data_IF_927632494296
#
_entry.id   IF_927632494296
#
_cell.length_a   1.000
_cell.length_b   1.000
_cell.length_c   1.000
_cell.angle_alpha   90.00
_cell.angle_beta   90.00
_cell.angle_gamma   90.00
#
_symmetry.space_group_name_H-M   'P 1'
#
loop_
_entity.id
_entity.type
_entity.pdbx_description
1 polymer ?
#
# COMPACT_ATOMS: atom_id res chain seq x y z
N UNK A 1 -3.95 7.01 -22.27
CA UNK A 1 -2.84 6.98 -20.35
C UNK A 1 -3.58 6.24 -19.46
N UNK A 2 -5.05 7.15 -19.41
CA UNK A 2 -5.30 6.83 -17.87
C UNK A 2 -6.09 5.46 -18.17
N UNK A 3 -6.63 4.59 -19.21
CA UNK A 3 -6.97 3.16 -19.20
C UNK A 3 -6.38 2.29 -18.18
N UNK A 4 -5.24 3.01 -18.97
CA UNK A 4 -4.12 1.36 -18.76
C UNK A 4 -4.03 1.38 -16.97
N UNK A 5 -3.93 2.27 -16.55
CA UNK A 5 -3.94 2.47 -14.83
C UNK A 5 -5.22 2.21 -14.29
N UNK A 6 -6.40 2.44 -14.60
CA UNK A 6 -7.65 1.39 -14.23
C UNK A 6 -7.05 0.62 -14.24
N UNK A 7 -7.10 -0.14 -15.43
CA UNK A 7 -6.90 -1.38 -15.92
C UNK A 7 -6.06 -2.28 -14.86
N UNK A 8 -4.92 -2.01 -14.33
CA UNK A 8 -4.14 -2.16 -13.52
C UNK A 8 -4.88 -2.49 -12.02
N UNK A 9 -5.23 -1.24 -11.27
CA UNK A 9 -6.40 -1.34 -10.28
C UNK A 9 -7.59 -1.82 -9.93
N UNK A 10 -7.84 -2.64 -11.65
CA UNK A 10 -9.18 -3.06 -11.40
C UNK A 10 -8.60 -4.78 -11.43
N UNK A 11 -7.19 -4.90 -11.83
CA UNK A 11 -6.40 -6.54 -11.84
C UNK A 11 -6.33 -6.73 -10.35
N UNK A 12 -5.57 -5.61 -9.77
CA UNK A 12 -5.18 -5.69 -8.17
C UNK A 12 -6.34 -6.17 -7.49
N UNK A 13 -7.47 -5.54 -7.52
CA UNK A 13 -8.51 -5.49 -6.88
C UNK A 13 -9.51 -6.70 -6.67
N UNK A 14 -9.28 -7.45 -8.07
CA UNK A 14 -9.69 -8.83 -8.57
C UNK A 14 -9.41 -9.66 -7.46
N UNK A 15 -7.83 -9.65 -6.77
CA UNK A 15 -7.26 -10.39 -6.37
C UNK A 15 -7.66 -10.93 -5.11
N UNK A 16 -8.60 -9.21 -4.24
CA UNK A 16 -8.93 -9.17 -3.01
C UNK A 16 -10.92 -9.40 -3.15
N UNK A 17 -11.20 -9.95 -4.18
CA UNK A 17 -12.28 -9.72 -4.14
C UNK A 17 -13.08 -11.05 -3.33
N UNK A 18 -12.41 -12.35 -2.84
CA UNK A 18 -12.81 -13.39 -2.18
C UNK A 18 -12.44 -12.50 -0.33
N UNK A 19 -12.51 -11.58 -0.14
CA UNK A 19 -12.25 -10.49 1.05
C UNK A 19 -13.18 -9.71 1.40
N UNK A 20 -13.02 -8.81 2.36
CA UNK A 20 -14.25 -8.10 2.63
C UNK A 20 -13.81 -6.40 2.25
N UNK A 21 -12.70 -6.14 1.47
CA UNK A 21 -11.64 -4.79 1.18
C UNK A 21 -12.56 -4.97 -0.23
N UNK A 22 -12.51 -3.23 -0.46
CA UNK A 22 -13.01 -2.53 -1.17
C UNK A 22 -12.31 -1.41 -1.93
N UNK A 23 -11.77 -1.41 -3.51
CA UNK A 23 -10.87 0.18 -3.24
C UNK A 23 -11.62 0.81 -3.89
N UNK A 24 -11.89 2.03 -4.21
CA UNK A 24 -12.17 2.87 -5.09
C UNK A 24 -11.57 3.84 -5.07
N UNK A 25 -11.14 3.73 -6.68
CA UNK A 25 -10.22 5.57 -7.09
C UNK A 25 -11.09 6.66 -6.84
N UNK A 26 -9.91 7.25 -5.88
CA UNK A 26 -10.29 8.51 -5.71
C UNK A 26 -10.17 9.74 -6.36
N UNK A 27 -8.90 9.81 -6.94
CA UNK A 27 -8.31 11.10 -7.78
C UNK A 27 -6.89 10.06 -8.73
N UNK A 28 -6.68 10.42 -9.63
CA UNK A 28 -5.65 10.48 -10.43
C UNK A 28 -4.80 11.57 -10.58
N UNK A 29 -3.56 11.66 -10.00
CA UNK A 29 -2.65 12.81 -10.55
C UNK A 29 -1.20 12.17 -11.21
N UNK A 30 -0.86 13.41 -11.98
CA UNK A 30 0.48 13.13 -12.81
C UNK A 30 1.24 14.43 -12.63
N UNK A 31 2.25 13.81 -12.22
CA UNK A 31 2.95 14.73 -11.99
C UNK A 31 4.39 14.88 -12.90
N UNK A 32 5.40 15.46 -13.50
CA UNK A 32 6.64 15.71 -14.17
C UNK A 32 7.75 16.07 -13.14
N UNK A 33 8.13 15.20 -12.63
CA UNK A 33 9.63 15.80 -11.66
C UNK A 33 10.93 14.52 -12.61
N UNK A 34 11.84 15.14 -13.15
CA UNK A 34 12.98 14.53 -12.98
C UNK A 34 13.72 13.39 -12.04
N UNK A 35 13.89 13.88 -11.12
CA UNK A 35 14.47 13.67 -10.08
C UNK A 35 13.40 12.15 -9.44
N UNK A 36 12.37 12.44 -9.36
CA UNK A 36 11.50 11.64 -8.87
C UNK A 36 10.98 10.35 -10.41
N UNK A 37 10.82 10.67 -11.49
CA UNK A 37 10.74 9.77 -12.07
C UNK A 37 11.74 9.10 -12.42
N UNK A 38 12.98 8.57 -12.25
CA UNK A 38 13.84 8.04 -12.03
C UNK A 38 14.51 7.65 -10.82
N UNK A 39 13.64 7.52 -9.86
CA UNK A 39 13.55 7.02 -8.71
C UNK A 39 14.52 7.84 -7.79
N UNK A 40 14.86 8.98 -7.86
CA UNK A 40 15.59 9.67 -6.81
C UNK A 40 14.65 10.69 -5.55
N UNK A 41 14.92 10.84 -4.95
CA UNK A 41 14.17 11.58 -3.68
C UNK A 41 12.49 11.49 -3.54
N UNK A 42 12.81 9.96 -3.29
CA UNK A 42 11.08 9.43 -3.59
C UNK A 42 10.44 9.26 -1.86
N UNK A 43 11.11 10.26 -0.82
CA UNK A 43 11.00 10.31 0.20
C UNK A 43 10.23 11.52 0.03
N UNK A 44 10.42 12.56 -0.51
CA UNK A 44 10.17 13.78 -0.54
C UNK A 44 9.17 13.85 -1.39
N UNK A 45 9.17 13.37 -2.53
CA UNK A 45 8.05 12.49 -3.04
C UNK A 45 7.12 12.42 -2.80
N UNK A 46 6.67 11.16 -1.93
CA UNK A 46 5.75 11.23 -1.26
C UNK A 46 5.01 11.95 -0.31
N UNK A 47 6.01 12.83 0.59
CA UNK A 47 5.58 13.94 1.15
C UNK A 47 5.21 15.19 0.15
N UNK A 48 5.29 15.28 -0.42
CA UNK A 48 4.39 16.30 -1.86
C UNK A 48 3.65 15.85 -2.00
N UNK A 49 3.37 15.03 -2.53
CA UNK A 49 2.15 14.07 -3.45
C UNK A 49 1.11 13.33 -2.66
N UNK A 50 1.43 13.15 -1.18
CA UNK A 50 0.89 12.24 -0.63
C UNK A 50 -0.82 12.99 -0.06
N UNK A 51 -1.25 12.46 -0.98
CA UNK A 51 -3.30 12.62 -0.38
C UNK A 51 -4.19 11.52 0.36
N UNK A 52 -4.96 12.26 1.25
CA UNK A 52 -6.26 11.56 1.83
C UNK A 52 -5.50 11.31 3.31
N UNK A 53 -6.38 10.64 3.95
CA UNK A 53 -6.01 10.08 5.36
C UNK A 53 -5.56 8.45 5.38
N UNK A 54 -5.81 7.99 6.48
CA UNK A 54 -4.99 6.71 7.07
C UNK A 54 -5.26 5.52 6.73
N UNK A 55 -6.62 5.50 5.44
CA UNK A 55 -7.74 4.85 5.28
C UNK A 55 -7.32 5.01 3.72
N UNK A 56 -6.81 5.68 2.70
CA UNK A 56 -6.77 6.03 1.84
C UNK A 56 -5.59 5.54 1.09
N UNK A 57 -5.37 4.75 0.09
CA UNK A 57 -4.28 4.39 -0.06
C UNK A 57 -3.51 4.79 -1.32
N UNK A 58 -2.28 5.42 -1.37
CA UNK A 58 -1.33 6.14 -2.27
C UNK A 58 -0.74 5.30 -2.79
N UNK A 59 -0.57 5.27 -4.41
CA UNK A 59 -0.03 4.38 -5.03
C UNK A 59 0.74 5.37 -6.16
N UNK A 60 2.48 5.27 -6.25
CA UNK A 60 3.29 5.82 -6.85
C UNK A 60 3.62 5.54 -8.20
N UNK A 61 2.94 5.25 -8.79
CA UNK A 61 4.29 4.58 -10.27
C UNK A 61 5.33 5.40 -10.86
N UNK A 62 6.34 5.13 -10.76
CA UNK A 62 7.65 5.44 -11.43
C UNK A 62 7.93 5.02 -12.61
N UNK A 63 8.73 5.68 -13.61
CA UNK A 63 9.26 5.74 -14.77
C UNK A 63 10.41 4.95 -14.35
N UNK A 64 10.86 3.96 -13.76
CA UNK A 64 11.98 2.95 -13.59
C UNK A 64 11.69 1.16 -13.59
N UNK A 65 12.56 0.41 -13.61
CA UNK A 65 12.74 -1.14 -13.86
C UNK A 65 12.26 -1.33 -12.83
N UNK A 66 13.16 -0.46 -11.53
CA UNK A 66 13.17 -1.28 -10.24
C UNK A 66 13.17 -0.25 -9.50
N UNK A 67 12.88 -0.32 -8.07
CA UNK A 67 13.33 0.88 -6.56
C UNK A 67 14.52 1.13 -6.21
N UNK A 68 16.10 0.23 -6.79
CA UNK A 68 16.86 -0.08 -6.31
C UNK A 68 17.60 1.72 -5.68
N UNK A 69 16.55 2.72 -6.36
CA UNK A 69 17.37 4.26 -6.51
C UNK A 69 16.77 4.92 -5.32
N UNK A 70 15.45 4.09 -5.10
CA UNK A 70 14.07 4.91 -4.48
C UNK A 70 13.98 3.97 -3.20
N UNK A 71 14.77 2.87 -2.57
CA UNK A 71 14.56 2.27 -1.33
C UNK A 71 16.24 2.11 -1.45
N UNK A 72 17.01 2.48 0.04
CA UNK A 72 18.15 2.12 0.60
C UNK A 72 18.29 1.15 0.64
N UNK A 73 18.62 -0.33 -0.04
CA UNK A 73 17.92 -1.84 0.11
C UNK A 73 19.07 -2.64 -1.07
N UNK A 74 19.64 -3.77 -0.51
CA UNK A 74 20.58 -4.77 -1.55
C UNK A 74 19.95 -5.33 -2.84
N UNK A 75 18.55 -5.64 -2.89
CA UNK A 75 17.76 -6.24 -3.53
C UNK A 75 16.97 -5.49 -4.49
N UNK A 76 17.00 -5.98 -6.07
CA UNK A 76 16.48 -5.69 -6.81
C UNK A 76 14.50 -5.70 -6.06
N UNK A 77 14.30 -4.82 -6.18
CA UNK A 77 12.41 -4.76 -5.52
C UNK A 77 11.95 -3.42 -6.59
N UNK A 78 10.62 -4.13 -7.16
CA UNK A 78 9.60 -3.61 -8.04
C UNK A 78 8.43 -2.90 -7.66
N UNK A 79 8.11 -3.07 -6.53
CA UNK A 79 7.06 -2.83 -5.42
C UNK A 79 7.47 -2.64 -4.29
N UNK A 80 6.91 -1.79 -3.69
CA UNK A 80 8.00 -1.32 -1.95
C UNK A 80 6.35 -0.83 -1.11
N UNK A 81 5.19 -1.41 -0.65
CA UNK A 81 4.63 -0.74 0.48
C UNK A 81 5.17 -0.49 1.46
N UNK A 82 5.14 0.50 2.29
CA UNK A 82 4.91 0.99 3.56
C UNK A 82 3.99 -0.21 4.78
N UNK A 83 4.48 -0.57 5.57
CA UNK A 83 3.78 -1.09 6.82
C UNK A 83 3.31 -0.29 7.35
N UNK A 84 2.02 -0.51 7.91
CA UNK A 84 0.94 0.33 9.00
C UNK A 84 1.90 1.21 10.12
N UNK A 85 2.05 2.26 10.26
CA UNK A 85 2.52 3.14 11.15
C UNK A 85 2.04 2.25 13.23
N UNK A 86 2.97 1.85 13.15
CA UNK A 86 2.57 1.66 14.57
C UNK A 86 1.97 2.70 15.30
N UNK A 87 0.88 2.33 16.30
CA UNK A 87 0.63 3.56 17.20
C UNK A 87 1.71 4.67 17.50
N UNK A 88 2.68 4.03 18.56
CA UNK A 88 4.02 4.03 18.89
C UNK A 88 4.48 4.98 17.74
N UNK A 89 4.62 5.34 16.40
CA UNK A 89 5.62 5.89 16.08
C UNK A 89 4.69 6.81 15.79
N UNK A 90 3.68 6.98 15.44
CA UNK A 90 2.74 8.21 14.97
C UNK A 90 2.71 8.94 16.43
N UNK A 91 2.95 8.47 17.56
CA UNK A 91 2.54 9.03 19.06
C UNK A 91 4.08 9.99 19.10
N UNK A 92 5.48 9.89 18.62
CA UNK A 92 6.46 9.68 18.90
C UNK A 92 6.97 10.99 17.90
N UNK A 93 6.52 10.60 16.58
CA UNK A 93 7.03 11.43 15.68
C UNK A 93 6.67 12.52 15.19
N UNK A 94 5.30 13.27 15.89
CA UNK A 94 4.62 14.36 15.83
C UNK A 94 4.31 15.13 14.01
N UNK A 95 4.53 14.01 12.97
CA UNK A 95 4.69 13.51 11.80
C UNK A 95 4.14 12.85 11.48
N UNK A 96 2.98 13.67 10.53
CA UNK A 96 1.81 12.66 9.38
C UNK A 96 2.73 11.26 8.59
N UNK A 97 1.85 10.64 8.42
CA UNK A 97 2.62 9.43 7.76
C UNK A 97 2.61 9.69 6.29
N UNK A 98 3.36 10.79 6.28
CA UNK A 98 3.77 11.59 4.74
C UNK A 98 4.59 10.43 3.46
N UNK A 99 4.95 9.70 4.29
CA UNK A 99 5.51 8.42 3.15
C UNK A 99 4.89 7.28 3.10
N UNK A 100 3.31 6.89 3.40
CA UNK A 100 2.49 5.90 3.23
C UNK A 100 1.91 5.49 1.92
N UNK A 101 1.65 4.03 1.83
CA UNK A 101 1.53 4.21 0.40
C UNK A 101 2.13 2.93 -0.64
N UNK A 102 2.14 2.51 -1.74
CA UNK A 102 3.25 1.76 -2.26
C UNK A 102 3.58 2.71 -3.33
N UNK A 103 5.30 2.59 -3.43
CA UNK A 103 6.13 2.99 -4.83
C UNK A 103 5.76 1.72 -5.89
N UNK A 104 5.32 1.76 -7.14
CA UNK A 104 5.19 0.75 -7.95
C UNK A 104 6.44 1.17 -9.21
N UNK A 105 7.47 0.64 -9.65
CA UNK A 105 8.09 0.76 -10.89
C UNK A 105 7.00 0.14 -12.31
N UNK A 106 7.90 1.01 -13.27
CA UNK A 106 7.03 0.41 -14.73
C UNK A 106 6.63 -1.18 -14.60
N UNK A 107 5.57 -0.80 -15.57
CA UNK A 107 5.32 -2.84 -16.05
C UNK A 107 5.46 -3.45 -14.94
N UNK A 108 4.92 -3.45 -13.72
CA UNK A 108 4.94 -4.60 -12.61
C UNK A 108 3.39 -5.45 -12.74
N UNK A 109 3.78 -6.44 -12.57
CA UNK A 109 2.11 -7.40 -12.63
C UNK A 109 1.28 -7.00 -11.32
N UNK A 110 0.08 -7.22 -11.88
CA UNK A 110 -0.90 -6.60 -10.67
C UNK A 110 -1.06 -7.40 -9.90
N UNK A 111 -0.51 -8.86 -9.97
CA UNK A 111 -0.32 -9.89 -8.82
C UNK A 111 0.79 -9.67 -7.69
N UNK A 112 2.57 -9.11 -8.87
CA UNK A 112 3.10 -8.44 -7.75
C UNK A 112 2.77 -7.54 -6.78
N UNK A 113 1.75 -6.43 -7.87
CA UNK A 113 1.48 -5.51 -6.48
C UNK A 113 0.11 -5.52 -5.30
N UNK A 114 -0.49 -6.77 -6.15
CA UNK A 114 -1.64 -7.65 -5.24
C UNK A 114 -0.49 -8.26 -3.98
N UNK A 115 0.52 -8.90 -3.83
CA UNK A 115 1.49 -9.79 -2.94
C UNK A 115 2.09 -8.73 -2.44
N UNK A 116 2.49 -7.45 -2.50
CA UNK A 116 3.30 -6.46 -1.62
C UNK A 116 2.35 -5.59 -1.11
N UNK A 117 0.91 -5.35 -1.67
CA UNK A 117 0.04 -4.25 -0.76
C UNK A 117 -0.68 -5.34 0.80
N UNK A 118 -0.65 -6.25 0.94
CA UNK A 118 -0.45 -6.84 1.98
C UNK A 118 0.43 -6.30 3.32
N UNK A 119 1.47 -5.99 2.64
CA UNK A 119 2.34 -5.42 3.87
C UNK A 119 1.91 -3.99 4.40
N UNK A 120 1.18 -3.26 3.28
CA UNK A 120 0.41 -2.22 3.48
C UNK A 120 -0.63 -1.95 4.45
N UNK A 121 -1.69 -3.53 4.61
CA UNK A 121 -2.53 -4.02 5.13
C UNK A 121 -2.01 -4.20 7.00
N UNK A 122 -0.99 -4.42 6.92
CA UNK A 122 0.21 -5.20 8.52
C UNK A 122 0.47 -6.63 7.90
N UNK A 123 0.12 -7.34 7.29
CA UNK A 123 0.78 -8.74 7.15
C UNK A 123 1.85 -8.66 6.92
N UNK A 124 2.89 -9.45 7.57
CA UNK A 124 4.41 -8.98 7.70
C UNK A 124 4.85 -10.77 6.96
N UNK A 125 3.95 -11.64 6.75
CA UNK A 125 3.80 -12.93 5.83
C UNK A 125 3.01 -13.10 4.70
N UNK A 126 3.35 -12.29 3.32
CA UNK A 126 2.11 -11.63 2.54
C UNK A 126 2.60 -13.61 1.85
N UNK A 127 0.87 -13.98 1.14
CA UNK A 127 0.66 -14.79 0.49
C UNK A 127 1.45 -14.01 -0.94
N UNK A 128 2.48 -14.59 -1.40
CA UNK A 128 3.20 -14.67 -2.58
C UNK A 128 2.04 -15.00 -3.76
N UNK A 129 2.25 -14.57 -4.92
CA UNK A 129 2.07 -14.67 -5.83
C UNK A 129 2.33 -16.27 -6.82
N UNK A 130 1.51 -17.28 -7.29
CA UNK A 130 1.83 -18.09 -7.41
C UNK A 130 2.47 -18.70 -8.82
N UNK A 131 2.25 -17.51 -9.58
CA UNK A 131 2.89 -17.81 -11.24
C UNK A 131 3.11 -16.67 -11.60
N UNK A 132 3.74 -16.95 -12.72
CA UNK A 132 4.29 -15.87 -13.88
C UNK A 132 3.77 -14.84 -14.81
N UNK A 133 2.33 -15.22 -14.67
CA UNK A 133 1.62 -14.65 -15.58
C UNK A 133 0.85 -13.22 -15.30
N UNK A 134 0.36 -11.98 -16.04
CA UNK A 134 -0.10 -10.54 -15.39
C UNK A 134 -1.57 -10.95 -14.83
N UNK A 135 -2.02 -12.07 -15.16
CA UNK A 135 -3.72 -12.55 -14.46
C UNK A 135 -3.67 -13.07 -13.13
N UNK A 136 -2.62 -13.27 -12.99
CA UNK A 136 -2.31 -14.22 -11.95
C UNK A 136 -1.16 -13.70 -10.81
N UNK A 137 -2.10 -14.02 -9.61
CA UNK A 137 -1.44 -13.61 -8.22
C UNK A 137 -2.16 -14.30 -6.98
N UNK A 138 -1.86 -13.70 -5.36
CA UNK A 138 -1.63 -14.42 -4.16
C UNK A 138 -3.36 -15.24 -4.58
N UNK A 139 -3.31 -16.39 -3.99
CA UNK A 139 -4.40 -16.90 -3.95
C UNK A 139 -4.74 -17.20 -2.48
N UNK A 140 -5.38 -16.54 -1.71
CA UNK A 140 -5.86 -16.29 -0.35
C UNK A 140 -6.91 -17.35 0.09
N UNK A 141 -6.21 -18.00 1.55
CA UNK A 141 -7.41 -19.04 1.84
C UNK A 141 -7.98 -18.22 2.78
N UNK A 142 -9.30 -18.92 3.59
CA UNK A 142 -9.98 -18.42 4.33
C UNK A 142 -9.64 -17.82 5.74
N UNK A 143 -8.53 -18.42 6.15
CA UNK A 143 -7.86 -17.88 7.30
C UNK A 143 -6.95 -16.71 6.93
N UNK A 144 -6.52 -16.82 5.79
CA UNK A 144 -5.70 -15.50 5.51
C UNK A 144 -6.39 -14.24 4.99
N UNK A 145 -7.71 -14.36 4.11
CA UNK A 145 -9.21 -13.75 3.64
C UNK A 145 -9.27 -12.90 5.45
N UNK A 146 -9.57 -13.76 6.57
CA UNK A 146 -9.90 -13.07 7.63
C UNK A 146 -8.86 -12.44 8.38
N UNK A 147 -7.05 -12.88 8.24
CA UNK A 147 -6.59 -12.10 8.81
C UNK A 147 -6.55 -10.62 8.39
N UNK A 148 -6.75 -10.89 6.62
CA UNK A 148 -6.16 -9.60 6.35
C UNK A 148 -7.93 -8.62 6.40
N UNK A 149 -9.06 -8.90 6.42
CA UNK A 149 -9.99 -8.28 6.86
C UNK A 149 -9.63 -7.98 8.27
N UNK A 150 -9.39 -8.31 9.88
CA UNK A 150 -8.98 -7.84 10.77
C UNK A 150 -7.75 -6.89 10.57
N UNK A 151 -6.58 -7.32 9.74
CA UNK A 151 -5.63 -6.12 9.78
C UNK A 151 -5.96 -4.74 9.28
N UNK A 152 -6.71 -4.74 7.81
CA UNK A 152 -7.09 -3.34 7.87
C UNK A 152 -8.51 -2.71 8.81
N UNK A 153 -8.94 -3.42 9.11
CA UNK A 153 -9.79 -2.83 10.35
C UNK A 153 -8.60 -2.06 11.48
N UNK A 154 -7.95 -2.76 11.68
CA UNK A 154 -6.93 -2.33 12.97
C UNK A 154 -6.30 -1.29 12.20
N UNK A 155 -5.70 -1.48 11.05
CA UNK A 155 -4.33 -0.48 10.69
C UNK A 155 -4.99 0.25 10.02
N UNK A 156 -6.36 0.58 9.34
CA UNK A 156 -6.86 1.13 8.10
C UNK A 156 -8.15 2.16 8.34
N UNK A 157 -8.85 0.87 9.01
CA UNK A 157 -10.54 1.59 9.21
C UNK A 157 -10.91 2.53 10.00
N UNK A 158 -9.75 2.90 11.31
CA UNK A 158 -10.08 3.66 12.58
C UNK A 158 -9.90 5.18 12.00
N UNK A 159 -10.62 6.02 11.64
CA UNK A 159 -10.69 7.75 11.61
C UNK A 159 -9.08 7.90 12.79
N UNK A 160 -8.48 9.00 12.51
CA UNK A 160 -7.75 9.37 13.35
C UNK A 160 -8.12 10.81 13.70
N UNK A 161 -9.42 10.74 14.42
CA UNK A 161 -10.08 11.55 14.44
C UNK A 161 -10.09 12.51 16.29
N UNK A 162 -9.56 11.32 16.66
CA UNK A 162 -8.42 12.07 18.37
C UNK A 162 -7.53 11.14 18.94
N UNK A 163 -6.45 11.70 19.25
CA UNK A 163 -5.93 10.77 20.12
C UNK A 163 -6.61 9.70 21.18
N UNK A 164 -8.01 9.62 21.18
CA UNK A 164 -8.49 8.73 22.03
C UNK A 164 -9.47 7.89 21.43
N UNK A 165 -9.92 7.54 20.09
CA UNK A 165 -10.42 6.56 19.14
C UNK A 165 -9.83 5.59 19.43
N UNK A 166 -8.34 5.42 19.34
CA UNK A 166 -7.24 4.19 19.50
C UNK A 166 -7.47 3.60 21.15
N UNK A 167 -8.04 4.03 22.23
CA UNK A 167 -8.56 3.51 23.43
C UNK A 167 -9.38 2.29 23.24
N UNK A 168 -10.28 3.43 22.57
CA UNK A 168 -11.59 2.23 22.64
C UNK A 168 -11.70 1.18 21.88
N UNK A 169 -10.98 1.54 20.93
CA UNK A 169 -10.60 -0.19 19.89
C UNK A 169 -9.74 -1.06 20.65
N UNK A 170 -8.33 -0.91 21.25
CA UNK A 170 -7.99 -1.89 22.17
C UNK A 170 -9.47 -2.21 23.66
N UNK A 171 -10.02 -1.31 24.26
CA UNK A 171 -11.08 -1.55 25.05
C UNK A 171 -12.05 -2.92 24.69
N UNK A 172 -12.27 -2.33 23.16
CA UNK A 172 -13.11 -3.01 22.51
C UNK A 172 -12.88 -4.61 22.17
N UNK A 173 -11.50 -4.58 22.20
CA UNK A 173 -10.79 -5.80 21.96
C UNK A 173 -10.61 -7.19 22.47
N UNK A 174 -10.70 -6.79 24.05
CA UNK A 174 -10.64 -7.81 25.26
C UNK A 174 -9.06 -8.52 25.18
N UNK A 175 -7.57 -8.01 24.95
CA UNK A 175 -6.49 -8.33 24.64
C UNK A 175 -5.95 -8.34 25.75
#
# INVERSE_FOLDING_TARGET
MSDRRKNQLDAITKFYSGTRIKFRLKSIDLTINQAWATGHDTARMRQSLYMGGNRDLNLYFLEVTDLDRSLEHSKKTSVFCTFPYSAWWAILSTAEPEHDGCLIAMNVRAGTVATALQSWFGNSIPVASTCDHNDCGPVFALDDTSMLNALVVLNRAVPVATKWSRLRLYEALDV
#
